data_IF_735148073726
#
_entry.id   IF_735148073726
#
_cell.length_a   1.000
_cell.length_b   1.000
_cell.length_c   1.000
_cell.angle_alpha   90.00
_cell.angle_beta   90.00
_cell.angle_gamma   90.00
#
_symmetry.space_group_name_H-M   'P 1'
#
loop_
_entity.id
_entity.type
_entity.pdbx_description
1 polymer ?
#
# COMPACT_ATOMS: atom_id res chain seq x y z
N UNK A 1 -18.24 10.41 -7.46
CA UNK A 1 -18.09 10.39 -6.26
C UNK A 1 -17.12 9.42 -5.46
N UNK A 2 -16.58 9.43 -4.27
CA UNK A 2 -15.86 8.43 -3.52
C UNK A 2 -17.36 7.96 -2.66
N UNK A 3 -17.13 6.20 -2.88
CA UNK A 3 -18.16 5.92 -2.27
C UNK A 3 -17.94 5.30 -1.16
N UNK A 4 -16.94 4.82 -0.51
CA UNK A 4 -16.38 4.41 1.02
C UNK A 4 -15.34 4.61 1.12
N UNK A 5 -14.79 5.18 2.22
CA UNK A 5 -13.33 5.48 2.94
C UNK A 5 -13.30 4.59 4.53
N UNK A 6 -11.88 4.35 4.03
CA UNK A 6 -11.87 3.21 5.46
C UNK A 6 -10.70 3.80 6.21
N UNK A 7 -10.32 4.50 7.83
CA UNK A 7 -9.66 5.51 7.73
C UNK A 7 -9.16 4.66 9.05
N UNK A 8 -8.04 4.63 9.42
CA UNK A 8 -7.56 3.99 10.49
C UNK A 8 -6.46 4.75 11.10
N UNK A 9 -6.72 5.53 12.42
CA UNK A 9 -5.39 6.40 12.94
C UNK A 9 -5.07 6.38 14.41
N UNK A 10 -3.80 6.13 14.52
CA UNK A 10 -3.19 5.78 15.60
C UNK A 10 -2.31 6.56 16.14
N UNK A 11 -1.79 6.84 17.37
CA UNK A 11 -0.86 7.12 18.44
C UNK A 11 0.10 6.53 18.55
N UNK A 12 1.39 6.68 18.31
CA UNK A 12 2.73 5.86 19.14
C UNK A 12 4.03 7.00 19.10
N UNK A 13 4.32 6.81 20.12
CA UNK A 13 6.25 7.49 20.21
C UNK A 13 6.06 8.54 19.64
N UNK A 14 5.01 9.38 20.13
CA UNK A 14 4.24 11.26 19.68
C UNK A 14 4.49 10.98 18.05
N UNK A 15 4.21 10.24 17.33
CA UNK A 15 3.62 9.96 15.99
C UNK A 15 2.68 9.38 15.76
N UNK A 16 2.02 10.92 14.94
CA UNK A 16 0.32 10.17 14.34
C UNK A 16 1.00 9.47 13.22
N UNK A 17 0.08 8.10 12.48
CA UNK A 17 -0.32 7.45 12.17
C UNK A 17 -1.77 7.32 11.08
N UNK A 18 -1.59 7.30 9.84
CA UNK A 18 -2.85 7.15 9.01
C UNK A 18 -3.32 6.40 8.49
N UNK A 19 -3.72 5.61 8.29
CA UNK A 19 -3.86 4.70 6.88
C UNK A 19 -5.43 4.78 6.12
N UNK A 20 -5.42 5.12 5.06
CA UNK A 20 -6.61 5.36 4.47
C UNK A 20 -6.55 4.65 3.26
N UNK A 21 -7.76 3.70 2.90
CA UNK A 21 -8.64 3.42 1.91
C UNK A 21 -9.81 3.78 0.93
N UNK A 22 -9.67 3.98 0.04
CA UNK A 22 -10.80 4.53 -0.79
C UNK A 22 -11.38 3.89 -2.03
N UNK A 23 -12.17 3.74 -2.15
CA UNK A 23 -12.81 2.83 -3.03
C UNK A 23 -14.11 4.00 -3.57
N UNK A 24 -13.69 4.22 -4.92
CA UNK A 24 -14.12 4.93 -6.12
C UNK A 24 -14.90 4.17 -6.96
N UNK A 25 -15.81 3.77 -7.18
CA UNK A 25 -16.96 3.01 -8.81
C UNK A 25 -16.39 4.61 -9.61
N UNK A 26 -16.29 3.69 -10.89
CA UNK A 26 -15.59 4.16 -11.92
C UNK A 26 -17.01 4.06 -13.38
N UNK A 27 -18.12 4.11 -12.58
CA UNK A 27 -19.49 3.76 -13.50
C UNK A 27 -19.59 2.27 -14.43
N UNK A 28 -18.15 1.46 -14.07
CA UNK A 28 -18.34 0.14 -14.68
C UNK A 28 -18.51 -1.22 -13.24
N UNK A 29 -18.64 -2.76 -13.59
CA UNK A 29 -18.56 -3.02 -12.63
C UNK A 29 -17.28 -3.22 -12.23
N UNK A 30 -15.93 -2.31 -12.47
CA UNK A 30 -14.34 -2.41 -11.49
C UNK A 30 -14.56 -1.22 -10.34
N UNK A 31 -14.46 -1.39 -9.45
CA UNK A 31 -14.20 -0.46 -8.53
C UNK A 31 -12.67 0.36 -8.59
N UNK A 32 -12.75 1.40 -8.24
CA UNK A 32 -10.85 1.74 -7.65
C UNK A 32 -10.55 1.78 -6.61
N UNK A 33 -9.62 1.09 -5.98
CA UNK A 33 -8.91 0.33 -4.59
C UNK A 33 -7.78 1.96 -4.32
N UNK A 34 -7.86 3.03 -3.74
CA UNK A 34 -6.49 3.93 -3.45
C UNK A 34 -6.16 3.54 -2.44
N UNK A 35 -4.78 3.28 -1.45
CA UNK A 35 -4.29 3.37 -0.48
C UNK A 35 -3.07 4.65 -0.46
N UNK A 36 -3.22 4.90 0.97
CA UNK A 36 -2.36 6.03 1.43
C UNK A 36 -2.15 5.91 2.67
N UNK A 37 -1.06 6.07 2.83
CA UNK A 37 -0.24 6.00 4.17
C UNK A 37 0.27 7.29 4.97
N UNK A 38 0.36 7.75 5.83
CA UNK A 38 0.65 9.08 6.50
C UNK A 38 0.85 8.95 7.77
N UNK A 39 1.99 9.35 8.16
CA UNK A 39 2.65 9.77 9.49
C UNK A 39 3.44 11.02 9.04
N UNK A 40 2.64 11.64 10.80
CA UNK A 40 3.29 13.28 11.23
C UNK A 40 3.96 12.88 12.68
N UNK A 41 5.41 13.37 12.78
CA UNK A 41 5.72 13.43 14.35
C UNK A 41 6.26 14.68 14.24
N UNK A 42 6.20 14.71 15.74
CA UNK A 42 5.88 16.68 16.66
C UNK A 42 7.73 17.25 16.02
N UNK A 43 8.67 16.13 15.81
CA UNK A 43 9.81 16.99 15.78
C UNK A 43 10.48 17.76 14.15
N UNK A 44 10.74 18.95 14.61
CA UNK A 44 11.44 19.34 13.87
C UNK A 44 12.92 19.12 14.55
N UNK A 45 14.19 18.62 13.20
CA UNK A 45 15.57 19.01 12.92
C UNK A 45 16.31 17.79 12.97
N UNK A 46 15.68 16.65 13.49
CA UNK A 46 16.44 15.15 12.76
C UNK A 46 16.20 14.61 11.94
N UNK A 47 15.20 15.58 10.89
CA UNK A 47 14.62 15.35 9.68
C UNK A 47 15.29 14.30 8.60
N UNK A 48 16.79 14.35 8.20
CA UNK A 48 16.78 13.41 7.14
C UNK A 48 16.96 11.83 6.98
N UNK A 49 17.40 11.62 8.76
CA UNK A 49 17.63 9.97 8.55
C UNK A 49 15.86 9.49 8.97
N UNK A 50 15.31 10.12 9.62
CA UNK A 50 14.13 10.06 9.96
C UNK A 50 12.95 10.08 8.83
N UNK A 51 12.99 11.03 7.90
CA UNK A 51 12.50 11.04 6.63
C UNK A 51 12.87 9.74 5.79
N UNK A 52 14.22 9.48 5.74
CA UNK A 52 14.28 8.38 4.89
C UNK A 52 14.18 7.35 5.16
N UNK A 53 13.70 6.60 6.64
CA UNK A 53 13.48 5.28 7.05
C UNK A 53 11.82 5.87 6.85
N UNK A 54 11.25 6.84 7.13
CA UNK A 54 9.96 6.90 7.05
C UNK A 54 9.42 6.94 5.47
N UNK A 55 10.08 7.17 4.43
CA UNK A 55 9.95 7.32 2.98
C UNK A 55 9.86 5.50 3.02
N UNK A 56 11.57 4.86 3.82
CA UNK A 56 11.37 3.59 3.07
C UNK A 56 10.26 2.44 4.04
N UNK A 57 9.64 3.06 5.38
CA UNK A 57 8.44 2.56 5.54
C UNK A 57 7.00 2.83 4.40
N UNK A 58 6.57 3.85 4.08
CA UNK A 58 5.51 4.02 3.38
C UNK A 58 5.77 3.50 1.66
N UNK A 59 7.30 3.22 1.51
CA UNK A 59 7.06 2.32 0.37
C UNK A 59 6.62 1.00 0.14
N UNK A 60 7.48 0.40 1.37
CA UNK A 60 6.65 -1.13 1.82
C UNK A 60 5.72 -1.15 2.29
N UNK A 61 4.93 -0.63 2.85
CA UNK A 61 3.61 -0.36 3.04
C UNK A 61 2.81 -0.50 1.72
N UNK A 62 2.98 0.62 0.60
CA UNK A 62 2.40 0.64 -0.50
C UNK A 62 2.86 -0.83 -1.57
N UNK A 63 3.90 -1.20 -1.55
CA UNK A 63 4.48 -2.67 -1.57
C UNK A 63 3.45 -3.69 -1.63
N UNK A 64 3.37 -3.61 -0.27
CA UNK A 64 2.71 -4.95 0.25
C UNK A 64 1.10 -4.61 0.15
N UNK A 65 0.43 -3.60 0.25
CA UNK A 65 -0.75 -3.56 0.02
C UNK A 65 -1.04 -3.94 -1.46
N UNK A 66 -0.42 -3.36 -2.43
CA UNK A 66 -0.66 -3.67 -4.23
C UNK A 66 -0.16 -5.77 -3.68
N UNK A 67 0.86 -5.77 -3.67
CA UNK A 67 0.92 -7.59 -3.04
C UNK A 67 -0.72 -8.15 -2.71
N UNK A 68 -1.09 -7.82 -1.43
CA UNK A 68 -2.37 -8.18 -0.93
C UNK A 68 -3.32 -7.92 -2.30
N UNK A 69 -3.50 -6.89 -2.83
CA UNK A 69 -4.77 -6.88 -3.69
C UNK A 69 -4.45 -8.17 -4.80
N UNK A 70 -2.79 -7.72 -5.56
CA UNK A 70 -3.17 -8.99 -6.79
C UNK A 70 -3.05 -10.22 -6.03
N UNK A 71 -2.73 -11.01 -5.12
CA UNK A 71 -3.19 -12.25 -4.42
C UNK A 71 -4.62 -12.31 -3.98
N UNK A 72 -5.52 -11.50 -3.95
CA UNK A 72 -6.88 -11.06 -3.44
C UNK A 72 -7.44 -11.24 -5.14
N UNK A 73 -6.89 -10.35 -5.97
CA UNK A 73 -7.52 -11.15 -7.85
C UNK A 73 -7.36 -12.57 -8.01
N UNK A 74 -5.63 -13.17 -7.57
CA UNK A 74 -5.58 -14.28 -8.28
C UNK A 74 -6.39 -15.37 -7.08
N UNK A 75 -6.98 -14.99 -5.82
CA UNK A 75 -8.05 -16.04 -5.46
C UNK A 75 -9.37 -16.02 -6.00
N UNK A 76 -9.67 -14.63 -6.67
CA UNK A 76 -11.16 -14.71 -6.90
C UNK A 76 -11.06 -15.02 -8.56
N UNK A 77 -9.79 -15.38 -8.80
CA UNK A 77 -9.63 -16.30 -10.42
C UNK A 77 -10.03 -15.36 -11.18
N UNK A 78 -9.67 -14.03 -11.02
CA UNK A 78 -9.85 -13.07 -11.78
C UNK A 78 -8.64 -12.68 -13.25
N UNK A 79 -7.94 -13.40 -13.41
CA UNK A 79 -6.76 -14.00 -14.03
C UNK A 79 -6.52 -15.42 -14.93
N UNK A 80 -6.32 -15.92 -15.87
CA UNK A 80 -5.99 -16.72 -16.69
C UNK A 80 -4.96 -17.41 -16.24
N UNK A 81 -4.83 -18.60 -16.57
CA UNK A 81 -3.78 -19.41 -15.88
C UNK A 81 -2.23 -18.52 -16.50
N UNK A 82 -2.71 -18.34 -17.61
CA UNK A 82 -0.90 -17.56 -18.17
C UNK A 82 -0.67 -16.51 -17.79
N UNK A 83 -1.83 -15.26 -17.16
CA UNK A 83 -1.31 -14.07 -16.75
C UNK A 83 -1.61 -14.37 -14.70
N UNK A 84 -2.04 -15.74 -14.50
CA UNK A 84 -1.75 -15.71 -13.30
C UNK A 84 0.06 -16.23 -12.73
N UNK A 85 0.53 -16.86 -13.65
CA UNK A 85 1.62 -17.11 -13.84
C UNK A 85 2.60 -15.71 -13.69
N UNK A 86 2.51 -14.92 -14.35
CA UNK A 86 3.21 -13.75 -15.00
C UNK A 86 2.46 -12.60 -13.49
N UNK A 87 1.77 -12.57 -13.00
CA UNK A 87 1.11 -11.84 -11.68
C UNK A 87 1.91 -12.08 -10.19
N UNK A 88 1.97 -13.82 -10.42
CA UNK A 88 3.15 -14.20 -9.67
C UNK A 88 4.82 -13.89 -9.46
N UNK A 89 5.22 -13.98 -10.70
CA UNK A 89 6.63 -13.53 -11.15
C UNK A 89 6.86 -12.10 -10.36
N UNK A 90 5.77 -11.60 -10.65
CA UNK A 90 5.47 -9.80 -10.26
C UNK A 90 5.58 -9.85 -8.94
N UNK A 91 4.78 -10.28 -8.35
CA UNK A 91 4.42 -10.69 -6.27
C UNK A 91 5.85 -10.72 -6.23
N UNK A 92 6.83 -11.66 -6.53
CA UNK A 92 7.93 -12.36 -6.12
C UNK A 92 9.20 -11.16 -6.20
N UNK A 93 8.93 -10.51 -7.43
CA UNK A 93 10.17 -9.00 -7.40
C UNK A 93 9.77 -8.02 -6.75
N UNK A 94 8.01 -7.67 -6.35
CA UNK A 94 7.58 -6.60 -5.11
C UNK A 94 8.30 -7.20 -3.81
N UNK A 95 8.19 -8.49 -3.73
CA UNK A 95 8.55 -8.88 -2.54
C UNK A 95 10.40 -8.59 -2.29
N UNK A 96 11.26 -8.70 -3.17
CA UNK A 96 12.41 -9.17 -3.36
C UNK A 96 13.01 -7.62 -3.54
N UNK A 97 12.03 -6.98 -4.30
CA UNK A 97 12.84 -5.28 -4.28
C UNK A 97 12.61 -4.40 -2.42
N UNK A 98 11.23 -4.85 -2.20
CA UNK A 98 10.90 -4.83 -0.18
C UNK A 98 12.45 -4.72 0.45
N UNK A 99 12.51 -5.86 0.02
CA UNK A 99 13.91 -6.31 1.01
C UNK A 99 14.95 -6.07 0.57
N UNK A 100 15.47 -5.02 -0.71
CA UNK A 100 16.53 -4.30 -0.55
C UNK A 100 16.42 -2.91 -0.40
N UNK A 101 15.29 -2.77 -0.40
CA UNK A 101 15.14 -0.72 0.61
C UNK A 101 15.91 -1.08 1.75
N UNK A 102 16.77 -0.59 1.79
CA UNK A 102 18.07 -0.36 2.94
C UNK A 102 17.78 1.63 2.67
#
# INVERSE_FOLDING_TARGET
MVNEIFQIEWLANNQLFSKTIWFKDNGSNLVHIKFHDFVKGDTSIMGFFERHILSVYIKRQVIAFNVQVLKAKLRLNLYNEKSANAVNRKITRMLEYSKQLY
#
